data_IF_783082457169
#
_entry.id   IF_783082457169
#
_cell.length_a   1.000
_cell.length_b   1.000
_cell.length_c   1.000
_cell.angle_alpha   90.00
_cell.angle_beta   90.00
_cell.angle_gamma   90.00
#
_symmetry.space_group_name_H-M   'P 1'
#
loop_
_entity.id
_entity.type
_entity.pdbx_description
1 polymer ?
#
# COMPACT_ATOMS: atom_id res chain seq x y z
N UNK A 1 -6.55 -0.94 2.09
CA UNK A 1 -5.07 -0.26 2.37
C UNK A 1 -4.72 -0.49 3.85
N UNK A 2 -5.19 0.37 4.77
CA UNK A 2 -4.88 -0.33 6.21
C UNK A 2 -4.14 -1.43 6.48
N UNK A 3 -4.60 -2.83 6.49
CA UNK A 3 -4.56 -3.88 6.31
C UNK A 3 -3.55 -4.27 6.00
N UNK A 4 -3.44 -3.18 4.35
CA UNK A 4 -1.93 -3.63 3.43
C UNK A 4 -0.56 -3.21 4.98
N UNK A 5 -1.06 -1.45 5.15
CA UNK A 5 -0.22 -0.66 5.91
C UNK A 5 0.43 -1.32 7.44
N UNK A 6 -0.82 -1.82 7.68
CA UNK A 6 -0.03 -2.90 9.16
C UNK A 6 0.99 -3.76 8.68
N UNK A 7 0.60 -4.88 7.87
CA UNK A 7 1.68 -5.67 7.57
C UNK A 7 2.95 -5.49 6.96
N UNK A 8 3.06 -4.15 6.67
CA UNK A 8 4.32 -3.02 6.33
C UNK A 8 4.78 -2.96 7.68
N UNK A 9 4.30 -3.27 8.70
CA UNK A 9 4.72 -2.24 10.04
C UNK A 9 4.74 -0.70 10.28
N UNK A 10 3.97 -0.19 9.29
CA UNK A 10 3.32 0.99 9.89
C UNK A 10 2.23 1.04 11.06
N UNK A 11 2.44 2.15 12.00
CA UNK A 11 1.67 2.38 12.81
C UNK A 11 0.30 3.01 11.96
N UNK A 12 -0.63 2.85 11.99
CA UNK A 12 -2.05 3.39 11.32
C UNK A 12 -3.03 4.32 11.76
N UNK A 13 -3.84 5.46 11.70
CA UNK A 13 -4.18 6.03 12.22
C UNK A 13 -5.69 6.89 11.21
N UNK A 14 -6.56 7.06 11.74
CA UNK A 14 -7.71 7.57 10.95
C UNK A 14 -7.52 9.22 10.37
N UNK A 15 -7.76 9.90 9.91
CA UNK A 15 -7.21 11.47 9.77
C UNK A 15 -5.85 11.60 10.05
N UNK A 16 -5.68 13.46 9.93
CA UNK A 16 -4.06 13.42 10.19
C UNK A 16 -3.90 14.32 9.18
N UNK A 17 -3.18 15.57 9.20
CA UNK A 17 -2.26 16.43 8.25
C UNK A 17 -0.96 16.25 8.14
N UNK A 18 0.08 15.89 6.64
CA UNK A 18 1.00 15.97 6.33
C UNK A 18 1.14 17.27 5.45
N UNK A 19 2.36 17.26 5.49
CA UNK A 19 3.50 18.21 5.09
C UNK A 19 3.50 17.48 3.46
N UNK A 20 3.37 17.88 2.69
CA UNK A 20 4.13 17.20 0.90
C UNK A 20 5.00 17.99 0.51
N UNK A 21 6.10 17.72 0.12
CA UNK A 21 7.14 18.31 -0.73
C UNK A 21 7.25 19.92 -0.22
N UNK A 22 9.07 20.02 0.06
CA UNK A 22 9.16 21.17 0.41
C UNK A 22 8.09 21.86 1.46
N UNK A 23 8.00 21.60 2.44
CA UNK A 23 7.31 22.47 3.66
C UNK A 23 6.60 23.80 3.80
N UNK A 24 6.00 23.55 2.97
CA UNK A 24 4.72 24.68 2.72
C UNK A 24 3.18 24.40 3.12
N UNK A 25 2.88 23.09 2.21
CA UNK A 25 1.10 22.90 2.24
C UNK A 25 0.74 22.12 3.05
N UNK A 26 0.30 21.70 4.50
CA UNK A 26 0.11 20.97 4.72
C UNK A 26 -1.30 20.38 4.26
N UNK A 27 -1.65 18.63 4.12
CA UNK A 27 -2.59 18.43 3.31
C UNK A 27 -3.32 17.01 4.61
N UNK A 28 -4.58 17.46 4.92
CA UNK A 28 -5.34 16.77 5.44
C UNK A 28 -5.49 14.85 4.92
N UNK A 29 -5.30 14.35 5.31
CA UNK A 29 -5.56 12.96 5.11
C UNK A 29 -6.47 11.89 5.72
N UNK A 30 -6.85 11.10 5.04
CA UNK A 30 -8.73 10.00 5.27
C UNK A 30 -7.22 8.97 6.39
N UNK A 31 -6.16 8.71 6.19
CA UNK A 31 -5.25 7.87 6.73
C UNK A 31 -4.12 8.32 6.65
N UNK A 32 -3.66 8.23 7.90
CA UNK A 32 -1.99 8.49 8.13
C UNK A 32 -1.19 7.26 9.02
N UNK A 33 -0.02 7.26 8.15
CA UNK A 33 0.67 5.87 8.35
C UNK A 33 2.32 6.10 8.61
N UNK A 34 2.69 5.58 9.53
CA UNK A 34 3.70 6.54 10.56
C UNK A 34 4.68 4.80 10.54
N UNK A 35 6.07 4.98 10.23
CA UNK A 35 7.15 4.11 10.65
C UNK A 35 8.05 4.85 11.23
N UNK A 36 9.06 3.92 12.16
CA UNK A 36 10.16 4.64 12.05
C UNK A 36 11.26 5.88 11.34
N UNK A 37 10.79 5.24 9.95
CA UNK A 37 11.76 6.55 9.14
C UNK A 37 10.48 7.48 8.38
N UNK A 38 9.87 7.02 8.12
CA UNK A 38 8.88 8.09 6.96
C UNK A 38 7.23 8.13 7.81
N UNK A 39 6.63 9.17 7.39
CA UNK A 39 4.93 9.18 7.57
C UNK A 39 4.84 9.32 6.07
N UNK A 40 3.96 8.49 5.94
CA UNK A 40 2.71 8.89 4.59
C UNK A 40 1.76 8.84 5.07
N UNK A 41 0.59 10.01 4.14
CA UNK A 41 -0.73 10.32 3.94
C UNK A 41 -1.88 9.86 2.74
N UNK A 42 -2.43 9.31 3.23
CA UNK A 42 -3.78 8.57 1.77
C UNK A 42 -4.64 9.53 1.58
N UNK A 43 -5.31 10.21 0.51
CA UNK A 43 -6.63 10.90 0.87
C UNK A 43 -7.02 10.17 -0.81
N UNK A 44 -8.56 10.29 -1.20
CA UNK A 44 -8.99 9.84 -2.35
C UNK A 44 -8.80 10.80 -2.72
N UNK A 45 -8.97 10.45 -4.71
CA UNK A 45 -9.22 11.32 -5.28
C UNK A 45 -10.52 11.60 -5.71
N UNK A 46 -10.53 12.53 -5.51
CA UNK A 46 -12.23 13.17 -5.62
C UNK A 46 -13.23 13.24 -6.64
N UNK A 47 -12.03 12.45 -7.61
CA UNK A 47 -12.96 12.40 -9.31
C UNK A 47 -13.12 10.60 -9.46
N UNK A 48 -12.70 9.85 -8.79
CA UNK A 48 -13.02 8.06 -8.67
C UNK A 48 -13.13 7.51 -7.75
N UNK A 49 -14.60 6.82 -7.22
CA UNK A 49 -14.46 6.20 -6.18
C UNK A 49 -13.83 5.19 -5.86
N UNK A 50 -12.42 4.57 -5.76
CA UNK A 50 -11.67 4.13 -5.29
C UNK A 50 -10.10 3.89 -5.60
N UNK A 51 -9.56 5.16 -6.09
CA UNK A 51 -7.98 5.58 -6.18
C UNK A 51 -7.60 6.88 -4.87
N UNK A 52 -7.16 6.41 -4.26
CA UNK A 52 -5.89 6.67 -3.38
C UNK A 52 -4.75 7.41 -3.52
N UNK A 53 -4.64 9.01 -3.52
CA UNK A 53 -3.37 9.35 -4.03
C UNK A 53 -2.83 9.78 -2.45
N UNK A 54 -0.87 9.37 -2.26
CA UNK A 54 -0.19 9.46 -1.60
C UNK A 54 0.47 10.70 -1.25
N UNK A 55 0.73 11.20 0.13
CA UNK A 55 1.47 12.08 0.39
C UNK A 55 2.26 11.77 1.25
N UNK A 56 3.41 12.33 1.24
CA UNK A 56 4.79 12.14 2.00
C UNK A 56 5.65 13.30 1.69
N UNK A 57 6.43 14.01 2.94
CA UNK A 57 7.55 14.63 2.82
C UNK A 57 9.24 13.68 2.08
N UNK A 58 9.15 13.65 1.01
CA UNK A 58 9.81 13.27 0.18
C UNK A 58 11.45 13.41 -0.23
N UNK A 59 11.44 14.34 0.80
CA UNK A 59 13.36 14.69 1.58
C UNK A 59 13.90 13.17 1.30
N UNK A 60 14.11 12.30 0.64
CA UNK A 60 14.39 10.96 0.67
C UNK A 60 14.73 10.54 -0.83
N UNK A 61 15.81 9.57 -1.09
CA UNK A 61 16.20 9.26 -2.54
C UNK A 61 15.21 8.46 -3.23
N UNK A 62 15.28 8.64 -4.43
CA UNK A 62 14.14 8.02 -5.30
C UNK A 62 14.57 6.30 -5.31
N UNK A 63 15.40 6.25 -5.26
CA UNK A 63 15.50 4.93 -4.69
C UNK A 63 14.56 4.02 -3.78
N UNK A 64 14.88 5.00 -2.57
CA UNK A 64 13.98 4.73 -0.91
C UNK A 64 12.12 4.70 -1.94
N UNK A 65 12.21 5.96 -1.70
CA UNK A 65 10.37 6.43 -2.69
C UNK A 65 9.89 5.44 -3.41
N UNK A 66 11.54 5.07 -4.76
CA UNK A 66 10.43 3.71 -5.46
C UNK A 66 10.01 2.37 -4.85
N UNK A 67 11.07 2.38 -3.94
CA UNK A 67 10.69 0.66 -2.98
C UNK A 67 9.91 0.81 -2.10
N UNK A 68 9.48 2.06 -0.91
CA UNK A 68 8.33 1.92 -0.60
C UNK A 68 6.76 2.04 -1.44
N UNK A 69 7.04 2.99 -2.65
CA UNK A 69 5.66 2.56 -3.43
C UNK A 69 5.61 0.93 -3.62
N UNK A 70 6.51 0.46 -4.43
CA UNK A 70 6.53 -0.43 -4.55
C UNK A 70 6.07 -1.57 -3.42
N UNK A 71 6.51 -1.30 -2.15
CA UNK A 71 6.49 -2.71 -1.17
C UNK A 71 4.89 -2.55 -0.87
N UNK A 72 4.56 -1.03 -0.31
CA UNK A 72 2.73 -0.69 -0.50
C UNK A 72 1.69 -1.38 -1.83
N UNK A 73 2.28 -0.62 -2.70
CA UNK A 73 1.48 -1.76 -4.24
C UNK A 73 1.21 -3.18 -4.09
N UNK A 74 2.67 -3.87 -3.97
CA UNK A 74 2.49 -5.53 -4.27
C UNK A 74 1.80 -5.90 -2.81
N UNK A 75 2.22 -5.79 -2.04
CA UNK A 75 1.60 -5.87 -0.84
C UNK A 75 0.26 -6.17 -0.87
N UNK A 76 -0.32 -5.07 -1.49
CA UNK A 76 -2.05 -4.60 -1.57
C UNK A 76 -2.52 -5.41 -2.46
N UNK A 77 -2.21 -5.36 -3.67
CA UNK A 77 -2.16 -5.88 -4.95
C UNK A 77 -2.28 -7.60 -4.36
N UNK A 78 -1.36 -8.17 -3.79
CA UNK A 78 -1.42 -9.85 -3.46
C UNK A 78 -2.71 -10.43 -2.52
N UNK A 79 -3.11 -8.74 -1.65
CA UNK A 79 -3.81 -9.02 -0.39
C UNK A 79 -5.48 -9.25 -1.41
N UNK A 80 -5.42 -8.53 -2.34
CA UNK A 80 -6.82 -7.59 -2.89
C UNK A 80 -6.69 -9.18 -3.97
N UNK A 81 -6.02 -10.26 -4.55
CA UNK A 81 -5.93 -11.24 -5.48
C UNK A 81 -5.92 -12.46 -4.58
N UNK A 82 -5.92 -13.02 -3.36
CA UNK A 82 -6.02 -13.31 -2.20
C UNK A 82 -7.06 -13.16 -1.78
N UNK A 83 -8.07 -12.24 -1.41
CA UNK A 83 -8.99 -11.79 -1.36
C UNK A 83 -10.20 -12.36 -2.41
N UNK A 84 -10.12 -12.07 -3.32
CA UNK A 84 -11.14 -11.99 -4.52
C UNK A 84 -10.78 -13.56 -5.06
N UNK A 85 -9.18 -14.22 -4.84
CA UNK A 85 -9.35 -16.27 -5.23
C UNK A 85 -10.56 -16.91 -4.24
N UNK A 86 -10.00 -16.52 -3.08
CA UNK A 86 -11.19 -17.38 -1.91
C UNK A 86 -12.81 -16.92 -1.95
N UNK A 87 -13.28 -15.52 -1.71
CA UNK A 87 -14.51 -15.67 -2.58
C UNK A 87 -15.02 -15.83 -3.63
N UNK A 88 -14.18 -16.71 -4.87
CA UNK A 88 -14.08 -17.31 -5.87
C UNK A 88 -14.58 -18.45 -5.51
N UNK A 89 -13.93 -19.31 -4.39
CA UNK A 89 -13.73 -20.52 -3.84
C UNK A 89 -12.46 -21.30 -4.85
N UNK A 90 -11.13 -20.39 -4.55
CA UNK A 90 -10.19 -20.67 -4.77
C UNK A 90 -9.18 -21.21 -3.62
N UNK A 91 -8.12 -22.46 -4.01
CA UNK A 91 -7.50 -22.13 -2.65
C UNK A 91 -5.61 -21.47 -3.64
N UNK A 92 -5.44 -21.17 -2.24
CA UNK A 92 -3.63 -20.80 -2.19
C UNK A 92 -2.63 -22.33 -2.57
N UNK A 93 -2.36 -22.73 -3.63
CA UNK A 93 -0.95 -23.94 -3.71
C UNK A 93 0.26 -22.97 -3.16
N UNK A 94 0.61 -22.02 -4.28
CA UNK A 94 1.92 -21.47 -4.14
C UNK A 94 1.80 -19.92 -4.14
N UNK A 95 2.50 -19.02 -2.99
CA UNK A 95 2.86 -17.33 -3.50
C UNK A 95 3.82 -17.19 -2.95
N UNK A 96 4.90 -16.97 -3.63
CA UNK A 96 5.80 -16.48 -3.81
C UNK A 96 6.79 -15.29 -4.43
N UNK A 97 7.93 -14.50 -4.02
CA UNK A 97 8.34 -13.81 -4.75
C UNK A 97 9.73 -13.84 -5.55
N UNK A 98 9.74 -14.14 -7.04
CA UNK A 98 10.74 -14.55 -7.34
C UNK A 98 12.13 -13.97 -7.84
N UNK A 99 13.19 -14.05 -8.61
CA UNK A 99 14.41 -12.97 -8.22
C UNK A 99 14.22 -11.60 -9.08
N UNK A 100 13.22 -11.84 -9.51
CA UNK A 100 13.14 -10.31 -10.38
C UNK A 100 12.02 -9.41 -9.56
N UNK A 101 11.60 -10.17 -8.53
CA UNK A 101 10.70 -8.89 -7.24
C UNK A 101 9.33 -9.30 -7.80
N UNK A 102 8.70 -10.41 -8.98
CA UNK A 102 7.34 -10.62 -9.47
C UNK A 102 7.01 -11.68 -8.47
N UNK A 103 5.54 -10.90 -8.02
CA UNK A 103 4.93 -12.51 -7.34
C UNK A 103 4.12 -12.91 -8.51
N UNK A 104 4.69 -14.52 -8.34
CA UNK A 104 4.00 -15.69 -8.64
C UNK A 104 2.78 -16.28 -7.50
N UNK A 105 1.82 -16.55 -7.97
CA UNK A 105 0.76 -17.12 -7.40
C UNK A 105 -0.46 -18.02 -8.28
N UNK A 106 -0.14 -19.69 -7.66
CA UNK A 106 -0.51 -20.76 -8.29
C UNK A 106 -1.90 -20.88 -7.44
N UNK A 107 -3.02 -20.70 -7.86
CA UNK A 107 -4.31 -20.89 -7.48
C UNK A 107 -5.04 -22.05 -7.97
N UNK A 108 -5.97 -22.86 -7.21
CA UNK A 108 -6.44 -24.12 -7.35
C UNK A 108 -7.75 -24.35 -6.70
N UNK A 109 -9.40 -24.38 -8.19
CA UNK A 109 -10.42 -23.69 -7.89
C UNK A 109 -10.74 -25.70 -6.67
N UNK A 110 -11.33 -25.39 -5.50
CA UNK A 110 -11.74 -25.92 -4.73
C UNK A 110 -13.47 -26.36 -5.64
N UNK A 111 -13.67 -27.28 -5.77
CA UNK A 111 -14.94 -27.49 -5.98
C UNK A 111 -16.19 -27.91 -5.03
#
# INVERSE_FOLDING_TARGET
LKKTLLKLGYHVVEGGAISGGYGRDRSDVEILATTRGQTIGFRRSGADDGLYELFADWNVSQKLRDRLVNDIFQTYSQEKVLKAARLRGYSIVRNQTNQNGQIEMVLRKVA
#
